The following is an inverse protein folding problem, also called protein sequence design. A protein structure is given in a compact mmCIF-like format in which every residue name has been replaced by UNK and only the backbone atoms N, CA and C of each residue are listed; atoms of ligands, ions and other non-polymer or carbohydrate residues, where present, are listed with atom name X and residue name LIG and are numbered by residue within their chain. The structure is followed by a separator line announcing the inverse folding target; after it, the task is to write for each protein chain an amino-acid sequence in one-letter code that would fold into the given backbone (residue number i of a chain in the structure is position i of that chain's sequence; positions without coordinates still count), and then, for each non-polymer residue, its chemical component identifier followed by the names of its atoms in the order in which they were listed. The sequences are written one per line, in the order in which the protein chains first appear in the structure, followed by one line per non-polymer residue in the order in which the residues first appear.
data_IF_407532241206
#
_entry.id   IF_407532241206
#
_cell.length_a   1.000
_cell.length_b   1.000
_cell.length_c   1.000
_cell.angle_alpha   90.00
_cell.angle_beta   90.00
_cell.angle_gamma   90.00
#
_symmetry.space_group_name_H-M   'P 1'
#
loop_
_entity.id
_entity.type
_entity.pdbx_description
1 polymer ?
#
# COMPACT_ATOMS: atom_id res chain seq x y z
N UNK A 1 -4.44 8.02 2.59
CA UNK A 1 -5.08 7.28 3.78
C UNK A 1 -4.23 5.56 3.25
N UNK A 2 -4.60 5.18 2.44
CA UNK A 2 -3.90 4.00 1.67
C UNK A 2 -2.56 3.93 2.01
N UNK A 3 -2.02 4.73 1.12
CA UNK A 3 -0.28 4.37 1.73
C UNK A 3 0.08 4.79 3.04
N UNK A 4 -0.64 5.00 4.08
CA UNK A 4 -0.72 5.51 5.68
C UNK A 4 -0.87 4.22 6.37
N UNK A 5 -1.50 2.86 5.58
CA UNK A 5 -1.75 1.87 6.12
C UNK A 5 -3.41 2.11 6.42
N UNK A 6 -4.08 2.98 6.41
CA UNK A 6 -4.95 3.78 6.91
C UNK A 6 -6.24 3.01 5.67
N UNK A 7 -6.69 1.90 5.56
CA UNK A 7 -7.03 1.06 4.43
C UNK A 7 -8.37 1.06 4.34
N UNK A 8 -9.16 0.61 5.67
CA UNK A 8 -10.42 0.71 5.89
C UNK A 8 -11.01 2.19 5.78
N UNK A 9 -10.88 2.80 6.38
CA UNK A 9 -11.47 4.24 6.14
C UNK A 9 -11.42 5.06 5.36
N UNK A 10 -10.15 4.53 3.86
CA UNK A 10 -9.95 5.16 2.60
C UNK A 10 -11.63 4.11 1.83
N UNK A 11 -11.50 3.20 2.07
CA UNK A 11 -12.46 2.44 1.31
C UNK A 11 -13.80 2.55 1.71
N UNK A 12 -13.96 3.56 3.15
CA UNK A 12 -15.53 3.98 3.26
C UNK A 12 -15.72 4.79 2.14
N UNK A 13 -14.58 5.84 2.17
CA UNK A 13 -14.39 6.99 1.61
C UNK A 13 -14.70 6.72 -0.19
N UNK A 14 -14.53 5.95 -0.35
CA UNK A 14 -14.63 5.26 -1.89
C UNK A 14 -15.97 4.30 -2.56
N UNK A 15 -16.47 3.64 -1.07
CA UNK A 15 -17.59 3.24 -1.62
C UNK A 15 -18.51 4.00 -1.42
N UNK A 16 -18.63 5.24 -0.67
CA UNK A 16 -19.75 6.40 -0.65
C UNK A 16 -19.49 6.87 -2.33
N UNK A 17 -18.12 7.12 -2.60
CA UNK A 17 -17.79 8.00 -3.87
C UNK A 17 -18.86 7.15 -5.27
N UNK A 18 -18.41 5.79 -5.38
CA UNK A 18 -18.87 5.14 -6.09
C UNK A 18 -20.00 4.73 -5.96
N UNK A 19 -20.97 4.53 -4.68
CA UNK A 19 -22.15 4.54 -5.14
C UNK A 19 -23.16 5.70 -5.62
N UNK A 20 -22.51 7.09 -4.70
CA UNK A 20 -23.22 8.89 -4.76
C UNK A 20 -22.07 9.45 -5.85
N UNK A 21 -22.16 9.01 -7.43
CA UNK A 21 -21.07 9.94 -8.18
C UNK A 21 -22.08 10.92 -8.62
N UNK A 22 -21.05 12.32 -8.42
CA UNK A 22 -21.32 13.76 -7.75
C UNK A 22 -22.09 14.50 -9.55
N UNK A 23 -22.45 14.82 -9.53
CA UNK A 23 -23.65 15.84 -10.43
C UNK A 23 -22.65 16.83 -11.64
N UNK A 24 -22.31 16.02 -12.27
CA UNK A 24 -21.16 17.39 -12.91
C UNK A 24 -21.75 18.79 -13.69
N UNK A 25 -20.60 19.72 -13.52
CA UNK A 25 -20.94 21.12 -14.22
C UNK A 25 -19.76 21.44 -15.23
N UNK A 26 -19.70 21.49 -16.21
CA UNK A 26 -18.69 22.40 -16.79
C UNK A 26 -17.62 21.67 -17.77
N UNK A 27 -16.85 20.90 -16.74
CA UNK A 27 -15.53 20.25 -17.40
C UNK A 27 -15.43 19.51 -18.64
N UNK A 28 -14.49 19.75 -19.23
CA UNK A 28 -13.68 18.67 -20.51
C UNK A 28 -13.73 17.63 -20.15
N UNK A 29 -13.21 16.75 -19.05
CA UNK A 29 -12.97 15.87 -18.80
C UNK A 29 -14.87 14.74 -19.11
N UNK A 30 -14.66 13.19 -19.54
CA UNK A 30 -15.72 12.73 -19.86
C UNK A 30 -15.68 11.93 -18.72
N UNK A 31 -17.05 12.00 -18.66
CA UNK A 31 -17.90 11.13 -17.12
C UNK A 31 -17.15 9.85 -16.71
N UNK A 32 -16.76 8.33 -18.37
CA UNK A 32 -16.16 7.58 -18.17
C UNK A 32 -15.13 7.43 -17.34
N UNK A 33 -14.36 8.48 -17.83
CA UNK A 33 -12.59 8.71 -17.46
C UNK A 33 -12.73 8.89 -16.25
N UNK A 34 -13.89 9.60 -15.16
CA UNK A 34 -13.59 9.89 -13.85
C UNK A 34 -14.16 8.68 -13.37
N UNK A 35 -14.88 7.75 -13.61
CA UNK A 35 -15.85 6.73 -13.29
C UNK A 35 -15.26 5.32 -13.51
N UNK A 36 -14.20 5.35 -14.44
CA UNK A 36 -12.91 4.60 -14.29
C UNK A 36 -11.88 4.71 -13.49
N UNK A 37 -11.29 5.83 -13.54
CA UNK A 37 -10.07 6.40 -12.32
C UNK A 37 -11.03 5.87 -11.16
N UNK A 38 -12.42 5.95 -10.40
CA UNK A 38 -12.68 5.71 -9.54
C UNK A 38 -12.99 4.53 -8.84
N UNK A 39 -13.50 3.89 -10.53
CA UNK A 39 -13.33 1.79 -9.85
C UNK A 39 -12.11 1.30 -9.82
N UNK A 40 -10.84 1.93 -10.13
CA UNK A 40 -9.69 1.54 -9.99
C UNK A 40 -9.15 1.85 -8.70
N UNK A 41 -9.16 3.04 -8.06
CA UNK A 41 -9.01 3.42 -6.59
C UNK A 41 -10.17 2.44 -5.92
N UNK A 42 -11.17 2.35 -6.41
CA UNK A 42 -12.08 1.33 -5.20
C UNK A 42 -11.45 -0.24 -5.19
N UNK A 43 -10.99 -0.80 -6.35
CA UNK A 43 -10.70 -1.81 -6.89
C UNK A 43 -9.37 -2.12 -5.87
N UNK A 44 -8.32 -1.14 -5.95
CA UNK A 44 -6.97 -1.16 -5.34
C UNK A 44 -7.24 -1.28 -3.62
N UNK A 45 -8.44 -0.25 -3.71
CA UNK A 45 -8.81 -0.58 -1.79
C UNK A 45 -9.19 -1.79 -1.50
N UNK A 46 -10.22 -2.30 -2.05
CA UNK A 46 -10.53 -3.55 -1.85
C UNK A 46 -9.76 -4.95 -1.75
N UNK A 47 -8.62 -4.74 -2.60
CA UNK A 47 -7.30 -5.30 -2.76
C UNK A 47 -6.46 -5.47 -1.83
N UNK A 48 -6.03 -4.30 -1.17
CA UNK A 48 -5.48 -3.64 0.10
C UNK A 48 -5.90 -4.45 1.05
N UNK A 49 -7.35 -3.64 1.51
CA UNK A 49 -7.97 -4.13 2.55
C UNK A 49 -8.10 -5.62 2.86
N UNK A 50 -8.13 -6.43 1.78
CA UNK A 50 -8.38 -7.91 1.26
C UNK A 50 -7.19 -8.56 1.71
N UNK A 51 -5.72 -8.30 1.63
CA UNK A 51 -4.64 -8.16 1.80
C UNK A 51 -4.28 -7.71 3.43
N UNK A 52 -4.98 -7.36 3.95
CA UNK A 52 -4.64 -6.67 5.72
C UNK A 52 -5.54 -7.88 6.76
N UNK A 53 -6.75 -8.27 5.85
CA UNK A 53 -7.57 -9.02 5.97
C UNK A 53 -6.54 -10.39 6.41
N UNK A 54 -6.01 -10.84 5.08
CA UNK A 54 -5.23 -12.02 5.26
C UNK A 54 -3.98 -12.19 5.88
N UNK A 55 -3.86 -10.70 6.17
CA UNK A 55 -2.60 -11.06 7.15
C UNK A 55 -3.27 -11.04 8.88
N UNK A 56 -4.12 -10.67 8.73
CA UNK A 56 -4.70 -10.50 10.24
C UNK A 56 -5.76 -12.56 10.84
N UNK A 57 -5.74 -12.99 9.77
CA UNK A 57 -5.70 -14.55 10.05
C UNK A 57 -4.69 -15.00 10.85
N UNK A 58 -3.58 -14.89 10.76
CA UNK A 58 -2.81 -15.41 11.44
C UNK A 58 -2.39 -15.15 13.10
N UNK A 59 -2.92 -13.97 13.42
CA UNK A 59 -3.49 -13.79 14.75
C UNK A 59 -4.62 -13.50 15.20
N UNK A 60 -5.84 -14.11 14.36
CA UNK A 60 -7.09 -14.07 14.79
C UNK A 60 -7.78 -15.44 14.67
N UNK A 61 -8.21 -15.51 15.71
CA UNK A 61 -9.49 -16.93 16.08
C UNK A 61 -10.36 -16.90 16.38
N UNK A 62 -11.12 -18.30 16.04
CA UNK A 62 -12.44 -18.32 15.95
C UNK A 62 -13.69 -18.03 15.57
N UNK A 63 -14.55 -17.42 16.03
CA UNK A 63 -15.34 -16.82 15.29
C UNK A 63 -15.05 -15.04 14.37
N UNK A 64 -13.95 -14.55 14.97
CA UNK A 64 -13.68 -13.45 14.15
C UNK A 64 -12.82 -13.95 13.14
N UNK A 65 -12.07 -15.05 13.47
CA UNK A 65 -11.39 -15.64 11.78
C UNK A 65 -12.21 -15.56 10.62
N UNK A 66 -13.39 -16.42 11.41
CA UNK A 66 -14.83 -16.59 10.26
C UNK A 66 -15.03 -15.35 9.57
N UNK A 67 -15.46 -14.20 9.85
CA UNK A 67 -15.85 -13.00 9.41
C UNK A 67 -14.72 -12.52 8.74
N UNK A 68 -13.43 -12.56 9.34
CA UNK A 68 -12.61 -12.06 7.99
C UNK A 68 -12.24 -12.70 7.40
N UNK A 69 -12.62 -13.98 7.08
CA UNK A 69 -12.09 -14.81 5.73
C UNK A 69 -13.58 -14.58 4.81
N UNK A 70 -14.91 -14.52 5.30
CA UNK A 70 -16.18 -14.23 4.93
C UNK A 70 -15.84 -12.52 4.21
N UNK A 71 -15.54 -11.52 5.24
CA UNK A 71 -15.44 -10.20 4.73
C UNK A 71 -14.60 -10.31 3.48
N UNK A 72 -13.23 -10.79 3.48
CA UNK A 72 -12.41 -10.77 2.59
C UNK A 72 -12.49 -11.49 1.26
N UNK A 73 -13.32 -12.53 1.45
CA UNK A 73 -14.36 -12.90 0.27
C UNK A 73 -15.06 -11.78 -0.08
N UNK A 74 -15.66 -11.01 0.37
CA UNK A 74 -16.43 -10.11 -0.41
C UNK A 74 -15.92 -9.22 -1.56
N UNK A 75 -14.51 -8.54 -0.20
CA UNK A 75 -14.04 -7.81 -0.81
C UNK A 75 -13.33 -7.54 -2.51
N UNK A 76 -12.99 -9.35 -1.87
CA UNK A 76 -11.92 -9.81 -3.50
C UNK A 76 -13.04 -9.67 -4.41
N UNK A 77 -14.41 -10.26 -4.45
CA UNK A 77 -15.71 -10.22 -5.82
C UNK A 77 -16.09 -8.99 -5.80
N UNK A 78 -16.09 -8.09 -4.80
CA UNK A 78 -16.06 -6.32 -5.49
C UNK A 78 -14.96 -6.06 -6.12
N UNK A 79 -13.67 -6.37 -5.45
CA UNK A 79 -12.89 -5.68 -6.89
C UNK A 79 -12.78 -6.53 -8.34
N UNK A 80 -13.26 -7.81 -8.15
CA UNK A 80 -13.45 -8.44 -9.45
C UNK A 80 -14.62 -7.59 -10.39
N UNK A 81 -15.59 -7.39 -9.34
CA UNK A 81 -16.93 -6.70 -10.51
C UNK A 81 -16.10 -5.07 -10.64
N UNK A 82 -15.42 -4.42 -9.77
CA UNK A 82 -14.71 -3.21 -10.39
C UNK A 82 -13.83 -3.44 -11.82
N UNK A 83 -12.75 -4.53 -11.35
CA UNK A 83 -12.31 -4.50 -12.84
C UNK A 83 -13.25 -4.77 -14.03
N UNK A 84 -14.57 -5.50 -14.64
CA UNK A 84 -15.13 -6.00 -14.98
C UNK A 84 -15.93 -4.13 -15.79
N UNK A 85 -16.14 -3.26 -14.56
CA UNK A 85 -16.56 -1.99 -15.21
C UNK A 85 -15.83 -1.20 -15.51
N UNK A 86 -14.33 -1.09 -15.30
CA UNK A 86 -13.27 -0.58 -15.84
C UNK A 86 -12.77 -1.34 -17.12
N UNK A 87 -12.81 -2.34 -17.16
CA UNK A 87 -12.86 -3.23 -18.81
C UNK A 87 -13.60 -2.12 -19.26
N UNK A 88 -14.90 -2.17 -19.28
CA UNK A 88 -16.38 -2.16 -19.95
C UNK A 88 -16.32 -0.77 -20.13
N UNK A 89 -15.80 0.20 -19.50
CA UNK A 89 -15.56 1.43 -19.61
C UNK A 89 -14.49 2.20 -20.86
N UNK A 90 -13.17 1.25 -20.63
CA UNK A 90 -12.50 1.50 -21.43
C UNK A 90 -12.63 0.46 -22.85
N UNK A 91 -13.27 -0.20 -23.17
CA UNK A 91 -13.89 -1.31 -24.68
C UNK A 91 -14.98 -0.18 -24.93
N UNK A 92 -15.86 0.09 -24.36
CA UNK A 92 -16.87 0.73 -24.91
C UNK A 92 -17.01 2.62 -25.59
N UNK A 93 -15.33 2.94 -24.83
CA UNK A 93 -15.42 4.40 -25.40
C UNK A 93 -14.07 4.64 -25.94
N UNK A 94 -13.19 3.22 -26.48
CA UNK A 94 -11.97 3.13 -27.15
C UNK A 94 -11.00 3.51 -26.19
N UNK A 95 -10.62 3.27 -25.36
CA UNK A 95 -10.01 3.90 -24.30
C UNK A 95 -8.31 2.67 -23.99
N UNK A 96 -8.76 1.91 -24.44
CA UNK A 96 -7.86 1.00 -23.84
C UNK A 96 -6.06 1.29 -23.98
N UNK A 97 -5.83 2.04 -25.58
CA UNK A 97 -4.53 2.38 -24.96
C UNK A 97 -4.74 3.68 -24.37
N UNK A 98 -5.25 4.29 -24.56
CA UNK A 98 -5.21 6.04 -23.74
C UNK A 98 -5.37 6.15 -22.50
N UNK A 99 -6.06 4.91 -21.98
CA UNK A 99 -5.90 4.14 -20.48
C UNK A 99 -4.37 4.51 -19.88
N UNK A 100 -3.33 3.75 -20.98
CA UNK A 100 -2.13 3.27 -19.63
C UNK A 100 -1.48 4.36 -19.91
N UNK A 101 -1.58 5.55 -20.76
CA UNK A 101 -0.44 6.52 -20.59
C UNK A 101 -0.84 7.40 -19.55
N UNK A 102 0.47 7.98 -19.39
CA UNK A 102 0.29 8.83 -17.64
C UNK A 102 -0.15 10.30 -17.94
N UNK A 103 -0.09 10.91 -17.02
CA UNK A 103 -0.92 12.82 -17.37
C UNK A 103 -2.62 12.44 -17.97
N UNK A 104 -2.95 13.83 -17.80
CA UNK A 104 -4.25 14.32 -18.28
C UNK A 104 -4.16 14.48 -20.03
N UNK A 105 -3.53 13.07 -20.26
CA UNK A 105 -3.62 13.20 -22.15
C UNK A 105 -4.93 12.40 -22.38
N UNK A 106 -5.81 13.35 -23.50
CA UNK A 106 -7.21 13.28 -23.88
C UNK A 106 -7.21 11.46 -23.95
N UNK A 107 -8.30 11.32 -23.66
CA UNK A 107 -8.58 9.56 -23.63
C UNK A 107 -8.21 9.06 -22.18
N UNK A 108 -7.28 9.51 -21.19
CA UNK A 108 -6.82 9.00 -19.84
C UNK A 108 -7.88 9.02 -19.16
N UNK A 109 -7.69 7.84 -18.49
CA UNK A 109 -8.10 7.63 -17.00
C UNK A 109 -8.02 8.56 -16.12
N UNK A 110 -8.57 9.37 -15.06
CA UNK A 110 -8.55 10.29 -13.99
C UNK A 110 -8.08 9.32 -12.57
N UNK A 111 -6.84 8.79 -13.21
CA UNK A 111 -5.75 7.91 -11.70
C UNK A 111 -4.45 8.43 -11.46
N UNK A 112 -4.06 8.06 -10.26
CA UNK A 112 -2.39 8.36 -10.09
C UNK A 112 -1.91 7.28 -10.67
N UNK A 113 -0.94 7.65 -11.14
CA UNK A 113 0.55 7.15 -12.35
C UNK A 113 0.70 5.78 -12.31
N UNK A 114 0.83 5.44 -10.59
CA UNK A 114 1.56 4.28 -9.93
C UNK A 114 -0.08 3.27 -10.12
N UNK A 115 -1.09 3.35 -10.51
CA UNK A 115 -2.14 2.54 -10.32
C UNK A 115 -2.60 2.20 -11.48
N UNK A 116 -1.52 3.03 -12.89
CA UNK A 116 -1.84 2.35 -14.63
C UNK A 116 -1.24 0.90 -14.36
N UNK A 117 -0.09 0.73 -13.66
CA UNK A 117 0.59 -1.04 -14.17
C UNK A 117 -0.68 -1.71 -13.73
N UNK A 118 -1.37 -1.63 -12.94
CA UNK A 118 -2.94 -2.70 -12.22
C UNK A 118 -3.85 -3.08 -13.69
N UNK A 119 -3.86 -1.84 -14.27
CA UNK A 119 -4.51 -2.14 -15.87
C UNK A 119 -4.32 -3.41 -16.39
N UNK A 120 -2.80 -3.84 -16.40
CA UNK A 120 -2.26 -5.07 -16.61
C UNK A 120 -3.22 -6.28 -16.37
N UNK A 121 -3.56 -6.02 -15.12
CA UNK A 121 -4.07 -7.19 -14.26
C UNK A 121 -5.90 -6.93 -14.72
N UNK A 122 -6.24 -5.66 -14.83
CA UNK A 122 -7.82 -5.86 -15.19
C UNK A 122 -7.59 -6.37 -16.99
N UNK A 123 -6.64 -5.42 -17.81
CA UNK A 123 -7.51 -5.78 -19.43
C UNK A 123 -6.95 -7.39 -19.29
N UNK A 124 -5.76 -7.72 -18.77
CA UNK A 124 -5.04 -9.33 -19.03
C UNK A 124 -3.87 -8.72 -20.01
N UNK A 125 -2.89 -9.54 -20.16
CA UNK A 125 -1.37 -9.39 -20.33
C UNK A 125 -1.81 -8.71 -22.17
N UNK A 126 -2.41 -9.67 -22.72
CA UNK A 126 -2.60 -9.80 -23.96
C UNK A 126 -3.00 -8.27 -24.66
N UNK A 127 -4.22 -8.07 -23.74
CA UNK A 127 -4.94 -6.82 -24.72
C UNK A 127 -4.35 -5.68 -23.84
N UNK A 128 -3.29 -5.56 -23.12
CA UNK A 128 -2.68 -4.35 -22.65
C UNK A 128 -1.33 -4.37 -23.26
N UNK A 129 -0.32 -5.26 -23.85
CA UNK A 129 0.41 -5.74 -24.69
C UNK A 129 -0.12 -4.99 -25.86
N UNK A 130 -1.34 -5.03 -26.48
CA UNK A 130 -1.81 -5.05 -28.23
C UNK A 130 -2.09 -3.49 -28.06
N UNK A 131 -2.61 -2.74 -26.42
CA UNK A 131 -2.81 -1.76 -26.01
C UNK A 131 -1.62 -0.73 -26.03
N UNK A 132 -0.33 -1.09 -25.62
CA UNK A 132 1.01 -0.80 -25.58
C UNK A 132 1.68 -0.38 -26.74
N UNK A 133 1.76 -1.25 -27.66
CA UNK A 133 2.34 -2.06 -29.14
C UNK A 133 1.77 -0.29 -29.94
N UNK A 134 -0.42 -0.35 -29.76
CA UNK A 134 -0.51 0.87 -30.34
C UNK A 134 -0.14 1.91 -29.81
N UNK A 135 0.45 2.61 -28.75
CA UNK A 135 0.64 3.74 -28.00
C UNK A 135 2.31 4.22 -29.09
N UNK A 136 3.55 2.50 -28.93
CA UNK A 136 4.54 2.87 -29.66
C UNK A 136 4.61 2.61 -31.03
N UNK A 137 3.33 2.33 -31.78
CA UNK A 137 3.38 2.66 -33.27
C UNK A 137 2.79 3.97 -33.55
N UNK A 138 2.11 4.77 -32.34
CA UNK A 138 1.59 5.91 -32.97
C UNK A 138 1.71 7.05 -31.78
N UNK A 139 3.06 7.14 -31.33
CA UNK A 139 3.49 7.57 -30.34
C UNK A 139 3.04 9.59 -30.07
N UNK A 140 2.19 9.46 -29.11
CA UNK A 140 2.21 10.86 -28.77
C UNK A 140 3.17 12.10 -28.73
N UNK A 141 2.70 12.95 -29.22
CA UNK A 141 3.61 14.37 -28.51
C UNK A 141 4.21 14.00 -27.81
N UNK A 142 4.17 13.73 -25.99
CA UNK A 142 4.29 13.81 -24.69
C UNK A 142 5.58 12.37 -24.50
N UNK A 143 5.37 11.79 -26.13
CA UNK A 143 5.67 10.18 -25.36
C UNK A 143 7.01 9.65 -24.74
N UNK A 144 8.21 10.94 -25.19
CA UNK A 144 9.62 10.63 -24.81
C UNK A 144 9.46 11.28 -22.68
N UNK A 145 8.29 11.95 -22.51
CA UNK A 145 8.08 12.23 -20.96
C UNK A 145 7.41 10.82 -20.57
N UNK A 146 6.67 10.05 -21.22
CA UNK A 146 4.95 9.12 -20.74
C UNK A 146 5.92 7.75 -21.08
N UNK A 147 7.19 7.34 -21.79
CA UNK A 147 7.87 6.56 -21.47
C UNK A 147 8.60 5.73 -20.73
N UNK A 148 8.87 6.34 -19.81
CA UNK A 148 9.65 5.34 -18.38
C UNK A 148 8.81 4.95 -17.40
N UNK A 149 7.52 5.66 -17.59
CA UNK A 149 6.23 5.01 -16.97
C UNK A 149 5.08 3.95 -17.93
N UNK A 150 5.59 3.89 -18.94
CA UNK A 150 5.25 3.21 -20.11
C UNK A 150 5.98 1.52 -20.33
N UNK A 151 7.53 2.19 -19.46
CA UNK A 151 8.50 0.77 -19.70
C UNK A 151 7.60 0.08 -18.22
N UNK A 152 7.14 0.96 -17.19
CA UNK A 152 6.89 -0.22 -16.18
C UNK A 152 5.68 -0.52 -16.19
N UNK A 153 4.59 0.07 -17.13
CA UNK A 153 3.46 -1.07 -17.61
C UNK A 153 4.20 -2.33 -18.31
N UNK A 154 5.27 -2.50 -19.61
CA UNK A 154 6.05 -3.32 -20.28
C UNK A 154 6.15 -4.73 -19.42
N UNK A 155 6.79 -4.31 -18.42
CA UNK A 155 7.37 -5.06 -17.37
C UNK A 155 6.51 -5.55 -16.60
N UNK A 156 5.56 -5.31 -16.44
CA UNK A 156 4.09 -5.68 -15.60
C UNK A 156 3.66 -6.47 -16.51
N UNK A 157 3.32 -6.42 -17.64
CA UNK A 157 2.95 -7.15 -19.34
C UNK A 157 3.82 -8.50 -18.84
N UNK A 158 5.27 -8.33 -19.14
CA UNK A 158 5.99 -9.63 -19.35
C UNK A 158 5.86 -10.72 -18.12
N UNK A 159 6.24 -9.66 -16.80
CA UNK A 159 6.10 -10.23 -15.62
C UNK A 159 4.72 -11.25 -15.61
N UNK A 160 3.60 -10.56 -15.98
CA UNK A 160 2.13 -11.56 -16.27
C UNK A 160 2.37 -12.56 -17.22
N UNK A 161 2.93 -12.65 -18.18
CA UNK A 161 3.19 -13.35 -18.75
C UNK A 161 4.02 -14.92 -18.34
N UNK A 162 4.74 -14.59 -17.34
CA UNK A 162 5.71 -15.51 -16.96
C UNK A 162 7.27 -14.79 -17.12
N UNK A 163 7.25 -14.01 -18.21
CA UNK A 163 8.65 -14.06 -18.85
C UNK A 163 9.50 -12.88 -17.52
N UNK A 164 10.07 -13.64 -16.38
CA UNK A 164 10.81 -12.93 -15.46
C UNK A 164 12.00 -12.28 -16.15
N UNK A 165 12.62 -13.07 -16.66
CA UNK A 165 14.01 -12.36 -16.95
C UNK A 165 13.92 -11.07 -17.90
N UNK A 166 12.70 -10.97 -18.84
CA UNK A 166 12.61 -9.83 -19.55
C UNK A 166 12.11 -8.76 -18.38
N UNK A 167 10.99 -9.21 -17.36
CA UNK A 167 10.62 -8.29 -16.56
C UNK A 167 11.99 -7.25 -16.08
N UNK A 168 12.61 -8.41 -15.25
CA UNK A 168 13.86 -8.10 -14.74
C UNK A 168 14.75 -6.73 -15.37
N UNK A 169 15.37 -7.08 -17.19
CA UNK A 169 16.16 -6.27 -17.77
C UNK A 169 14.85 -4.77 -18.20
N UNK A 170 13.30 -4.98 -18.27
CA UNK A 170 12.61 -3.74 -18.46
C UNK A 170 13.01 -3.23 -17.26
N UNK A 171 12.60 -3.43 -15.76
CA UNK A 171 13.01 -2.91 -14.91
C UNK A 171 14.24 -1.92 -14.46
N UNK A 172 15.03 -2.54 -14.69
CA UNK A 172 16.37 -2.06 -14.44
C UNK A 172 16.97 -1.42 -15.08
N UNK A 173 16.00 -1.14 -16.85
CA UNK A 173 16.39 0.17 -17.51
C UNK A 173 15.41 1.10 -17.24
N UNK A 174 14.19 1.09 -16.74
CA UNK A 174 13.03 1.99 -16.26
C UNK A 174 13.36 2.41 -15.00
N UNK A 175 13.91 2.28 -14.20
CA UNK A 175 13.95 2.71 -12.74
C UNK A 175 14.25 4.13 -12.66
N UNK A 176 15.90 3.83 -13.16
CA UNK A 176 16.72 5.43 -13.37
C UNK A 176 15.68 6.22 -14.15
N UNK A 177 14.76 5.69 -15.30
CA UNK A 177 14.61 7.10 -16.04
C UNK A 177 13.48 7.49 -15.78
N UNK A 178 12.30 6.54 -14.61
CA UNK A 178 11.40 7.02 -13.78
C UNK A 178 11.54 8.17 -13.16
N UNK A 179 12.53 8.69 -12.70
CA UNK A 179 13.11 9.64 -11.89
C UNK A 179 12.25 9.83 -10.74
N UNK A 180 12.92 11.13 -9.79
CA UNK A 180 12.07 11.01 -8.98
C UNK A 180 10.70 11.97 -8.68
N UNK A 181 10.47 12.51 -9.82
CA UNK A 181 9.35 13.67 -9.57
C UNK A 181 8.24 12.15 -10.37
N UNK A 182 8.57 11.18 -10.08
CA UNK A 182 6.83 10.08 -10.18
C UNK A 182 7.58 9.13 -8.65
N UNK A 183 8.06 9.28 -7.88
CA UNK A 183 8.79 8.33 -6.64
C UNK A 183 7.78 7.68 -6.09
N UNK A 184 6.66 7.59 -6.06
CA UNK A 184 6.08 6.12 -5.56
C UNK A 184 6.42 4.78 -6.95
N UNK A 185 5.62 5.63 -8.09
CA UNK A 185 5.96 4.51 -9.40
C UNK A 185 6.97 3.70 -9.25
N UNK A 186 8.41 4.44 -9.27
CA UNK A 186 9.66 4.18 -9.47
C UNK A 186 9.61 3.40 -7.74
N UNK A 187 8.98 3.42 -6.63
CA UNK A 187 9.14 2.36 -5.85
C UNK A 187 8.09 1.30 -5.94
N UNK A 188 7.05 1.64 -7.04
CA UNK A 188 6.26 -0.03 -7.02
C UNK A 188 7.14 -0.44 -8.01
N UNK A 189 8.14 0.00 -9.12
CA UNK A 189 8.74 -0.90 -9.71
C UNK A 189 10.07 -1.58 -9.56
N UNK A 190 10.64 -0.75 -7.86
CA UNK A 190 11.39 -1.33 -7.41
C UNK A 190 11.12 -2.68 -6.42
N UNK A 191 10.09 -2.33 -5.87
CA UNK A 191 9.10 -3.56 -4.96
C UNK A 191 8.90 -4.83 -6.14
N UNK A 192 8.32 -4.43 -7.71
CA UNK A 192 7.70 -5.41 -8.51
C UNK A 192 9.55 -6.28 -8.34
N UNK A 193 10.60 -5.60 -9.18
CA UNK A 193 11.59 -6.33 -8.75
C UNK A 193 12.32 -6.96 -8.09
N UNK A 194 11.95 -6.29 -6.67
CA UNK A 194 12.57 -6.72 -5.31
C UNK A 194 11.76 -7.96 -5.19
N UNK A 195 10.50 -8.08 -5.46
CA UNK A 195 9.74 -9.18 -5.62
C UNK A 195 10.15 -10.69 -6.05
N UNK A 196 10.85 -10.00 -7.72
CA UNK A 196 10.54 -11.42 -8.50
C UNK A 196 12.43 -12.06 -7.97
N UNK A 197 13.18 -10.99 -8.03
CA UNK A 197 14.79 -11.25 -7.71
C UNK A 197 14.58 -12.03 -6.00
N UNK A 198 13.60 -11.87 -5.21
CA UNK A 198 13.87 -13.21 -4.01
C UNK A 198 13.11 -14.30 -4.69
N UNK A 199 12.23 -14.70 -5.20
CA UNK A 199 11.43 -15.95 -5.95
C UNK A 199 12.66 -16.37 -6.94
N UNK A 200 13.57 -15.55 -7.35
CA UNK A 200 14.85 -16.33 -8.12
C UNK A 200 16.16 -16.70 -7.14
N UNK A 201 16.12 -16.30 -6.09
CA UNK A 201 16.76 -16.19 -4.87
C UNK A 201 18.55 -15.43 -5.04
N UNK A 202 18.04 -14.30 -5.95
CA UNK A 202 19.27 -13.27 -6.18
C UNK A 202 19.30 -12.05 -5.01
N UNK A 203 19.20 -12.53 -4.13
CA UNK A 203 19.60 -12.06 -2.28
C UNK A 203 20.18 -10.39 -2.84
N UNK A 204 21.23 -10.73 -3.06
CA UNK A 204 22.25 -9.70 -2.59
C UNK A 204 21.84 -8.44 -3.62
N UNK A 205 21.13 -8.39 -4.99
CA UNK A 205 20.54 -7.60 -5.60
C UNK A 205 19.12 -7.39 -5.41
N UNK A 206 18.14 -8.21 -4.69
CA UNK A 206 16.81 -8.05 -4.35
C UNK A 206 16.97 -7.25 -3.03
N UNK A 207 17.94 -7.13 -1.87
CA UNK A 207 18.31 -6.57 -1.14
C UNK A 207 18.08 -4.70 -1.12
N UNK A 208 18.88 -4.63 -2.05
CA UNK A 208 19.43 -3.11 -2.71
C UNK A 208 18.19 -2.43 -2.76
N UNK A 209 17.54 -3.19 -3.94
CA UNK A 209 16.16 -2.53 -3.95
C UNK A 209 14.79 -2.51 -3.19
N UNK A 210 14.50 -3.88 -2.19
CA UNK A 210 14.00 -3.64 -1.13
C UNK A 210 13.99 -2.82 0.08
N UNK A 211 15.26 -2.77 0.24
CA UNK A 211 15.67 -2.19 1.56
C UNK A 211 14.95 -0.40 0.64
N UNK A 212 15.39 -0.17 -0.38
CA UNK A 212 15.05 1.12 -0.76
C UNK A 212 13.16 1.17 -0.58
N UNK A 213 12.74 0.55 -1.21
CA UNK A 213 11.34 0.44 -0.84
C UNK A 213 10.80 0.66 0.39
N UNK A 214 11.17 -0.02 1.56
CA UNK A 214 11.45 -0.17 2.85
C UNK A 214 11.60 1.12 3.57
N UNK A 215 12.32 1.74 2.88
CA UNK A 215 12.66 2.98 3.36
C UNK A 215 11.84 4.00 2.81
N UNK A 216 11.17 4.05 1.46
CA UNK A 216 10.35 5.02 0.67
C UNK A 216 8.81 4.99 1.05
N UNK A 217 8.16 3.28 0.64
CA UNK A 217 7.28 3.07 0.22
C UNK A 217 7.38 1.96 0.70
N UNK A 218 7.26 1.33 2.04
CA UNK A 218 7.07 0.13 2.53
C UNK A 218 5.44 -0.70 2.32
N UNK A 219 4.52 0.55 2.39
CA UNK A 219 3.03 -0.60 2.01
C UNK A 219 3.05 -1.02 0.55
N UNK A 220 4.16 -0.84 -0.29
CA UNK A 220 4.48 -0.97 -1.74
C UNK A 220 4.26 -2.88 -1.92
N UNK A 221 4.69 -3.35 -1.03
CA UNK A 221 4.77 -4.78 -0.42
C UNK A 221 3.44 -5.61 -0.53
N UNK A 222 2.50 -4.26 0.13
CA UNK A 222 1.22 -5.02 0.64
C UNK A 222 0.51 -4.59 -0.60
N UNK A 223 0.68 -3.64 -1.35
CA UNK A 223 -0.05 -3.63 -2.81
C UNK A 223 -0.20 -4.22 -3.89
N UNK A 224 1.46 -5.55 -3.85
CA UNK A 224 1.61 -5.80 -5.12
C UNK A 224 1.85 -7.49 -4.51
N UNK A 225 0.66 -7.78 -3.16
CA UNK A 225 0.74 -8.82 -2.37
C UNK A 225 2.56 -9.68 -2.37
N UNK A 226 3.56 -9.11 -2.18
CA UNK A 226 4.56 -9.45 -2.27
C UNK A 226 5.11 -10.10 -0.91
N UNK A 227 5.68 -11.08 -0.58
CA UNK A 227 6.30 -11.93 0.60
C UNK A 227 7.82 -11.15 1.24
N UNK A 228 8.44 -11.07 2.08
CA UNK A 228 9.82 -10.42 2.58
C UNK A 228 10.39 -11.56 2.92
N UNK A 229 11.22 -12.08 2.53
CA UNK A 229 12.22 -12.64 3.24
C UNK A 229 12.77 -12.31 4.32
N UNK A 230 12.69 -13.34 5.51
CA UNK A 230 13.38 -12.64 6.87
C UNK A 230 13.61 -13.77 7.56
N UNK A 231 14.33 -13.28 8.89
CA UNK A 231 15.47 -14.20 9.55
C UNK A 231 15.03 -13.79 10.96
N UNK A 232 14.64 -14.62 11.60
CA UNK A 232 13.53 -14.41 12.67
C UNK A 232 14.76 -15.40 14.09
N UNK A 233 15.15 -14.53 14.73
CA UNK A 233 15.85 -14.39 16.37
C UNK A 233 14.78 -14.11 17.22
N UNK A 234 15.17 -15.90 18.27
CA UNK A 234 14.34 -15.04 19.23
C UNK A 234 15.31 -14.90 20.76
N UNK A 235 14.51 -14.94 21.98
CA UNK A 235 15.73 -14.77 22.75
C UNK A 235 15.36 -16.41 23.91
N UNK A 236 14.72 -17.51 22.92
CA UNK A 236 14.58 -18.98 23.53
C UNK A 236 13.26 -19.21 24.39
N UNK A 237 12.81 -17.89 24.66
CA UNK A 237 11.41 -18.47 25.31
C UNK A 237 9.73 -18.83 24.44
N UNK A 238 9.16 -19.27 25.12
CA UNK A 238 8.36 -19.70 24.30
C UNK A 238 7.28 -19.03 24.12
N UNK A 239 6.73 -17.77 24.30
CA UNK A 239 6.01 -17.01 24.02
C UNK A 239 6.73 -15.93 22.83
N UNK A 240 8.34 -15.42 22.87
CA UNK A 240 8.82 -14.88 21.52
C UNK A 240 8.98 -16.37 20.56
N UNK A 241 8.91 -17.21 20.25
CA UNK A 241 8.64 -18.52 19.43
C UNK A 241 7.20 -18.71 18.74
N UNK A 242 5.56 -18.47 19.81
CA UNK A 242 4.80 -18.47 19.36
C UNK A 242 4.47 -17.25 18.39
N UNK A 243 4.96 -16.16 18.99
CA UNK A 243 5.24 -14.37 18.03
C UNK A 243 5.95 -14.79 16.82
N UNK A 244 7.15 -15.64 16.74
CA UNK A 244 7.49 -15.73 15.79
C UNK A 244 6.78 -16.53 14.71
N UNK A 245 6.23 -18.05 15.29
CA UNK A 245 5.34 -18.41 14.38
C UNK A 245 4.25 -17.97 13.49
N UNK A 246 3.37 -17.10 14.59
CA UNK A 246 2.39 -16.19 14.20
C UNK A 246 2.79 -14.89 12.84
N UNK A 247 4.13 -14.86 13.06
CA UNK A 247 4.74 -13.69 11.69
C UNK A 247 5.01 -14.11 10.52
N UNK A 248 5.64 -15.76 10.87
CA UNK A 248 5.99 -16.41 9.78
C UNK A 248 4.73 -17.36 9.09
N UNK A 249 3.56 -17.27 9.76
CA UNK A 249 2.30 -17.88 9.00
C UNK A 249 1.59 -16.86 8.17
N UNK A 250 1.59 -15.47 8.96
CA UNK A 250 1.74 -13.94 7.71
C UNK A 250 2.00 -14.40 6.10
N UNK A 251 1.42 -13.94 5.26
CA UNK A 251 1.43 -14.34 3.97
C UNK A 251 2.57 -13.05 3.42
N UNK A 252 3.18 -12.60 4.34
CA UNK A 252 3.78 -11.08 3.80
C UNK A 252 5.56 -11.33 4.60
N UNK A 253 5.62 -12.65 5.20
CA UNK A 253 6.82 -12.83 5.48
C UNK A 253 7.12 -14.36 5.08
N UNK A 254 8.42 -14.76 4.73
CA UNK A 254 8.51 -16.30 4.82
C UNK A 254 10.27 -15.95 5.36
N UNK A 255 10.44 -17.44 5.69
CA UNK A 255 12.15 -17.26 5.97
C UNK A 255 12.65 -17.99 5.23
N UNK A 256 14.15 -16.97 5.32
CA UNK A 256 15.54 -17.32 4.53
C UNK A 256 16.78 -16.78 5.62
N UNK A 257 17.72 -17.48 5.59
CA UNK A 257 18.98 -16.71 6.39
C UNK A 257 19.35 -15.79 5.97
N UNK A 258 19.35 -15.53 4.63
CA UNK A 258 19.89 -14.15 3.73
C UNK A 258 18.45 -13.08 3.90
N UNK A 259 17.33 -13.29 4.87
CA UNK A 259 16.38 -12.55 5.00
C UNK A 259 16.05 -11.28 5.80
N UNK A 260 15.68 -10.40 5.83
CA UNK A 260 15.36 -9.48 6.81
C UNK A 260 15.46 -9.90 8.50
N UNK A 261 16.83 -9.12 9.20
CA UNK A 261 16.57 -9.61 10.91
C UNK A 261 15.30 -9.35 11.31
N UNK A 262 14.73 -10.44 11.73
CA UNK A 262 13.78 -10.23 13.07
C UNK A 262 14.22 -10.29 14.30
N UNK A 263 14.14 -9.41 15.34
CA UNK A 263 14.49 -9.60 16.79
C UNK A 263 13.22 -9.84 18.03
N UNK A 264 12.74 -11.37 18.63
CA UNK A 264 11.65 -10.99 19.00
C UNK A 264 12.10 -11.19 20.38
N UNK A 265 11.98 -10.59 21.51
CA UNK A 265 12.18 -10.28 22.76
C UNK A 265 10.84 -10.37 23.69
N UNK A 266 10.81 -11.58 24.54
CA UNK A 266 10.03 -11.46 25.65
C UNK A 266 10.33 -11.38 27.30
N UNK A 267 10.26 -9.68 27.28
CA UNK A 267 11.12 -9.58 28.95
C UNK A 267 9.32 -9.83 30.06
N UNK A 268 9.37 -10.18 30.99
CA UNK A 268 8.69 -10.41 32.10
C UNK A 268 7.50 -9.30 31.92
N UNK A 269 7.83 -7.67 31.71
CA UNK A 269 7.05 -7.01 31.64
C UNK A 269 6.76 -6.26 30.37
N UNK A 270 7.48 -6.85 29.27
CA UNK A 270 6.98 -6.10 27.74
C UNK A 270 7.86 -7.02 26.47
N UNK A 271 7.07 -7.59 25.80
CA UNK A 271 6.99 -7.61 24.56
C UNK A 271 7.54 -6.71 23.45
N UNK A 272 8.93 -7.26 22.73
CA UNK A 272 8.91 -6.75 21.93
C UNK A 272 9.64 -6.68 20.24
N UNK A 273 9.30 -6.52 19.48
CA UNK A 273 9.71 -6.87 18.02
C UNK A 273 10.03 -5.49 17.53
N UNK A 274 11.54 -6.26 16.51
CA UNK A 274 12.51 -5.31 15.79
C UNK A 274 12.74 -5.81 14.65
N UNK A 275 12.27 -5.25 13.42
CA UNK A 275 12.54 -5.69 12.65
C UNK A 275 13.78 -4.46 11.45
N UNK A 276 15.00 -4.72 11.23
CA UNK A 276 16.19 -4.21 10.58
C UNK A 276 16.97 -4.59 9.08
N UNK A 277 17.75 -3.33 8.82
CA UNK A 277 17.97 -3.79 7.36
C UNK A 277 19.30 -4.86 7.66
N UNK A 278 19.82 -6.04 6.76
CA UNK A 278 20.72 -6.23 6.54
C UNK A 278 22.05 -5.37 6.74
N UNK A 279 22.02 -3.94 6.90
CA UNK A 279 23.21 -3.50 7.35
C UNK A 279 22.43 -2.71 8.72
N UNK A 280 21.89 -3.08 9.26
CA UNK A 280 21.55 -2.80 10.90
C UNK A 280 20.80 -1.92 10.93
N UNK A 281 20.17 -1.69 9.81
CA UNK A 281 19.26 -0.21 10.30
C UNK A 281 17.93 -0.36 11.12
N UNK A 282 17.24 -0.03 11.94
CA UNK A 282 15.97 0.24 12.24
C UNK A 282 15.34 0.54 11.20
N UNK A 283 14.43 -0.47 10.89
CA UNK A 283 12.56 -0.91 9.93
C UNK A 283 11.94 -0.39 10.81
N UNK A 284 11.55 -1.01 11.43
CA UNK A 284 10.30 -0.93 12.45
C UNK A 284 10.46 -1.57 13.93
N UNK A 285 10.16 -0.59 14.91
CA UNK A 285 10.41 -1.30 16.26
C UNK A 285 8.90 -1.23 17.29
N UNK A 286 8.23 -2.33 17.47
CA UNK A 286 7.24 -2.70 18.57
C UNK A 286 7.33 -2.87 19.83
N UNK A 287 6.43 -2.24 20.82
CA UNK A 287 6.72 -3.03 22.13
C UNK A 287 5.23 -2.98 22.27
N UNK A 288 4.35 -4.09 23.49
CA UNK A 288 3.30 -4.38 23.83
C UNK A 288 3.58 -4.45 25.21
N UNK A 289 2.53 -4.26 26.28
CA UNK A 289 3.12 -5.25 27.64
C UNK A 289 2.33 -6.53 27.76
N UNK A 290 3.97 -7.34 28.70
CA UNK A 290 3.29 -8.67 28.36
C UNK A 290 2.17 -9.01 29.15
N UNK A 291 1.14 -8.04 29.88
CA UNK A 291 0.31 -8.35 30.44
C UNK A 291 -1.26 -7.71 30.22
N UNK A 292 -1.95 -8.54 29.67
CA UNK A 292 -3.82 -7.53 29.47
C UNK A 292 -3.50 -7.05 30.72
N UNK A 293 -3.76 -5.90 30.25
CA UNK A 293 -4.38 -4.46 31.30
C UNK A 293 -6.21 -4.55 31.63
N UNK A 294 -6.32 -5.43 32.54
CA UNK A 294 -7.88 -5.72 32.96
C UNK A 294 -8.04 -4.15 32.66
N UNK A 295 -9.31 -3.58 32.28
CA UNK A 295 -10.16 -2.39 32.62
C UNK A 295 -10.50 -3.15 33.88
N UNK A 296 -10.76 -2.76 35.12
CA UNK A 296 -11.46 -2.94 36.32
C UNK A 296 -12.67 -1.44 36.07
N UNK A 297 -13.63 -2.02 35.72
CA UNK A 297 -14.74 -0.45 36.05
C UNK A 297 -14.80 -0.60 37.13
N UNK A 298 -14.91 0.75 37.35
CA UNK A 298 -14.84 1.44 39.15
C UNK A 298 -16.21 0.84 39.89
N UNK A 299 -15.97 0.84 40.72
CA UNK A 299 -17.03 -0.20 41.49
C UNK A 299 -17.76 1.21 42.03
N UNK A 300 -18.88 1.56 41.30
CA UNK A 300 -19.60 2.62 41.75
C UNK A 300 -20.48 3.40 40.88
N UNK A 301 -21.79 2.63 40.36
CA UNK A 301 -23.04 3.55 39.52
C UNK A 301 -23.72 1.96 39.49
N UNK A 302 -24.93 1.93 39.98
CA UNK A 302 -25.84 1.73 39.93
C UNK A 302 -26.46 2.22 39.14
N UNK A 303 -26.39 2.26 37.33
CA UNK A 303 -27.82 2.95 37.13
C UNK A 303 -27.97 1.80 35.65
N UNK A 304 -29.18 1.46 35.63
CA UNK A 304 -29.94 0.70 34.73
C UNK A 304 -30.12 1.35 33.63
N UNK A 305 -29.95 0.46 32.39
CA UNK A 305 -29.55 0.74 31.36
C UNK A 305 -29.19 -0.43 29.98
N UNK A 306 -29.66 -0.93 29.92
CA UNK A 306 -29.34 -2.05 28.71
C UNK A 306 -28.56 -1.13 27.27
N UNK A 307 -27.26 -1.16 27.99
CA UNK A 307 -26.28 -1.05 26.68
C UNK A 307 -25.73 -1.94 26.57
N UNK A 308 -25.86 -2.80 25.11
CA UNK A 308 -25.19 -3.49 25.24
C UNK A 308 -23.57 -3.50 24.83
N UNK A 309 -22.51 -3.24 26.15
CA UNK A 309 -21.44 -2.77 25.87
C UNK A 309 -20.64 -3.82 24.88
N UNK A 310 -20.37 -3.18 23.78
CA UNK A 310 -19.09 -3.62 22.94
C UNK A 310 -18.07 -3.94 23.51
N UNK A 311 -17.99 -5.00 24.16
CA UNK A 311 -16.47 -5.35 24.84
C UNK A 311 -15.27 -5.06 24.01
N UNK A 312 -14.79 -3.88 23.58
CA UNK A 312 -13.49 -3.66 22.83
C UNK A 312 -12.89 -5.25 23.35
N UNK A 313 -12.60 -6.10 22.42
CA UNK A 313 -12.34 -7.26 22.03
C UNK A 313 -10.82 -7.20 21.73
N UNK A 314 -10.27 -6.79 23.12
CA UNK A 314 -9.16 -6.68 23.00
C UNK A 314 -8.36 -7.97 22.85
N UNK A 315 -7.19 -7.74 21.81
CA UNK A 315 -6.30 -9.39 21.42
C UNK A 315 -5.36 -9.07 22.75
N UNK A 316 -4.81 -10.90 22.67
CA UNK A 316 -4.04 -10.80 23.59
C UNK A 316 -3.02 -10.81 23.52
N UNK A 317 -1.56 -9.78 24.56
CA UNK A 317 -0.71 -8.96 23.75
C UNK A 317 0.33 -9.91 23.27
N UNK A 318 0.87 -11.24 22.64
CA UNK A 318 1.59 -12.02 21.64
C UNK A 318 0.29 -11.09 20.59
N UNK A 319 -0.47 -11.37 20.25
CA UNK A 319 -1.36 -11.52 18.88
C UNK A 319 -1.47 -9.75 18.67
N UNK A 320 -1.82 -9.21 19.74
CA UNK A 320 -1.40 -7.59 19.86
C UNK A 320 -0.10 -7.00 19.16
N UNK A 321 1.07 -7.61 19.52
CA UNK A 321 2.74 -7.42 19.22
C UNK A 321 2.43 -7.83 17.68
N UNK A 322 1.92 -9.04 17.46
CA UNK A 322 2.32 -9.07 15.93
C UNK A 322 1.45 -7.97 14.84
N UNK A 323 0.17 -8.19 15.65
CA UNK A 323 -0.85 -7.18 14.64
C UNK A 323 -0.51 -5.60 14.36
N UNK A 324 0.26 -5.25 15.87
CA UNK A 324 1.09 -3.94 15.67
C UNK A 324 2.41 -3.78 14.76
N UNK A 325 3.34 -5.10 15.42
CA UNK A 325 4.58 -4.93 14.03
C UNK A 325 4.16 -5.49 12.81
N UNK A 326 2.85 -5.94 11.78
CA UNK A 326 2.62 -5.50 10.96
C UNK A 326 1.91 -4.79 10.35
N UNK A 327 1.21 -3.38 11.46
CA UNK A 327 1.34 -2.22 11.21
C UNK A 327 2.30 -1.19 10.69
N UNK A 328 3.24 -1.79 11.56
CA UNK A 328 4.55 -0.83 11.81
C UNK A 328 5.22 -0.65 10.25
N UNK A 329 5.66 -2.07 10.22
CA UNK A 329 6.87 -2.95 9.12
C UNK A 329 6.26 -2.27 7.63
N UNK A 330 4.67 -1.92 7.49
CA UNK A 330 4.61 -1.54 6.23
C UNK A 330 4.17 -0.34 6.39
N UNK A 331 4.16 0.48 7.18
CA UNK A 331 4.23 1.89 7.10
C UNK A 331 4.73 2.79 6.94
N UNK A 332 4.94 3.93 6.51
CA UNK A 332 5.84 4.99 5.71
C UNK A 332 6.62 5.28 7.00
N UNK A 333 7.77 5.69 7.00
CA UNK A 333 8.52 6.08 7.86
C UNK A 333 8.64 7.70 8.21
N UNK A 334 7.78 8.45 9.01
CA UNK A 334 7.46 9.54 8.74
C UNK A 334 8.78 10.08 10.26
N UNK A 335 9.78 10.24 9.71
CA UNK A 335 10.85 10.99 10.58
C UNK A 335 10.21 12.23 11.01
N UNK A 336 9.76 12.20 12.11
CA UNK A 336 9.14 13.54 12.90
C UNK A 336 10.64 13.86 13.53
N UNK A 337 11.06 14.75 13.44
CA UNK A 337 12.06 15.37 13.81
C UNK A 337 11.50 15.93 15.38
N UNK A 338 12.25 16.14 16.45
CA UNK A 338 12.18 16.53 17.73
C UNK A 338 10.87 17.76 17.51
N UNK A 339 11.32 18.48 16.66
CA UNK A 339 10.72 19.74 16.64
C UNK A 339 9.05 19.57 16.08
N UNK A 340 8.58 18.75 15.37
CA UNK A 340 7.44 18.19 15.58
C UNK A 340 6.67 17.50 16.51
N UNK A 341 7.68 16.96 17.33
CA UNK A 341 6.74 16.23 18.73
C UNK A 341 6.27 17.58 19.01
N UNK A 342 7.07 18.34 19.99
CA UNK A 342 6.69 19.71 20.19
C UNK A 342 5.49 20.78 19.22
N UNK A 343 5.35 20.22 18.24
CA UNK A 343 3.90 21.03 17.35
C UNK A 343 2.71 20.20 17.84
N UNK A 344 3.30 18.84 17.51
CA UNK A 344 1.87 17.85 18.02
C UNK A 344 0.85 18.33 19.80
N UNK A 345 1.87 19.10 20.47
CA UNK A 345 1.17 19.43 21.57
C UNK A 345 0.53 21.09 22.17
N UNK A 346 -0.06 21.47 20.79
CA UNK A 346 -1.27 22.55 20.71
C UNK A 346 -0.53 23.81 20.81
N UNK A 347 0.87 24.19 20.10
CA UNK A 347 0.88 25.62 19.62
C UNK A 347 0.44 25.87 18.63
N UNK A 348 -1.01 26.64 18.25
CA UNK A 348 -2.28 27.17 17.25
C UNK A 348 -0.77 28.33 16.43
N UNK A 349 0.16 27.74 15.78
CA UNK A 349 0.74 28.67 14.69
C UNK A 349 0.83 28.23 13.23
N UNK A 350 0.14 28.16 12.31
CA UNK A 350 0.13 28.48 11.28
C UNK A 350 -0.47 27.42 10.31
N UNK A 351 -1.48 27.05 9.77
CA UNK A 351 -2.50 25.90 8.51
C UNK A 351 -1.17 26.24 6.76
N UNK A 352 -0.47 27.02 6.83
CA UNK A 352 0.80 27.50 5.48
C UNK A 352 1.86 26.76 5.84
N UNK A 353 2.18 26.13 6.80
CA UNK A 353 3.12 25.29 6.95
C UNK A 353 2.56 23.80 6.49
N UNK A 354 1.92 23.42 7.35
CA UNK A 354 0.78 22.10 7.42
C UNK A 354 0.83 21.39 5.61
N UNK A 355 0.86 22.70 4.70
CA UNK A 355 0.13 22.42 3.31
C UNK A 355 1.98 22.10 2.43
N UNK A 356 2.41 23.02 3.06
CA UNK A 356 3.25 23.30 2.38
C UNK A 356 4.16 21.42 2.70
N UNK A 357 3.92 21.65 3.78
CA UNK A 357 5.08 19.83 4.17
C UNK A 357 4.06 18.69 3.47
N UNK A 358 2.90 18.69 3.52
CA UNK A 358 2.16 17.48 2.75
C UNK A 358 2.81 17.75 1.27
N UNK A 359 2.64 18.96 1.04
CA UNK A 359 3.23 19.28 -0.85
C UNK A 359 5.05 18.67 -1.09
N UNK A 360 5.82 18.80 -0.06
CA UNK A 360 6.99 18.19 0.01
C UNK A 360 7.26 17.11 -0.08
N UNK A 361 6.21 16.30 1.02
CA UNK A 361 6.77 14.84 1.06
C UNK A 361 6.03 14.02 -0.15
N UNK A 362 5.49 14.64 -1.07
CA UNK A 362 4.77 14.35 -2.17
C UNK A 362 5.28 15.06 -3.45
N UNK A 363 6.56 15.90 -3.64
CA UNK A 363 7.57 16.36 -4.82
C UNK A 363 6.92 17.00 -5.34
N UNK A 364 5.88 18.33 -4.63
CA UNK A 364 5.39 19.42 -4.81
C UNK A 364 5.87 20.79 -4.28
N UNK A 365 6.60 21.62 -4.70
CA UNK A 365 7.28 22.93 -4.44
C UNK A 365 6.14 23.50 -3.52
N UNK A 366 7.09 24.11 -2.59
CA UNK A 366 6.27 25.14 -1.72
C UNK A 366 5.51 26.15 -2.00
N UNK A 367 4.19 26.87 -1.65
CA UNK A 367 3.73 27.86 -1.92
C UNK A 367 4.23 28.46 -1.17
N UNK A 368 4.75 30.00 -1.59
CA UNK A 368 5.17 31.34 -1.05
C UNK A 368 3.95 31.98 -0.63
N UNK A 369 3.64 32.73 0.62
CA UNK A 369 2.99 33.47 1.07
C UNK A 369 2.70 34.69 -0.19
N UNK A 370 1.92 34.32 -0.87
CA UNK A 370 1.70 35.51 -1.98
C UNK A 370 0.75 34.78 -3.20
N UNK A 371 1.08 33.39 -3.24
CA UNK A 371 0.78 33.02 -4.44
C UNK A 371 -0.80 32.31 -4.60
N UNK A 372 -1.85 33.39 -4.08
CA UNK A 372 -3.00 33.34 -4.33
C UNK A 372 -3.31 33.66 -5.43
N UNK A 373 -3.81 32.99 -6.62
CA UNK A 373 -4.57 34.02 -7.29
C UNK A 373 -6.20 34.65 -7.00
N UNK A 374 -5.87 35.33 -6.88
CA UNK A 374 -7.23 36.54 -6.64
C UNK A 374 -8.57 36.34 -7.77
N UNK A 375 -9.25 35.21 -6.78
CA UNK A 375 -10.64 34.67 -7.81
C UNK A 375 -11.40 35.80 -7.88
N UNK A 376 -11.85 35.50 -8.92
CA UNK A 376 -13.23 36.53 -8.98
C UNK A 376 -14.48 35.81 -8.39
#
# INVERSE_FOLDING_TARGET
LMHLGETEKALEIAEMITQRPDRQGGDSIQRDQKEAGTYMLYRALCLAEASRLKESLSWKSGWQWWKAVAYRRKLLNDARFAGIKVRSLASNHERLASSLRPYYAPGTFIMTDWHRPDLVTVYGAGVASEALDEIYQKPPESFEVERPALEVVRAEIAWARGDEDEAIEILKKAIPEVGEGRAVLRARAEARLAGILFDEGRFDEAMEYGTRVLDTAPAMFRHLDLSLPVRVETDGSSVAADIADAILDSPRFHSDERGYPIKIRANPDKLVATLSSPQQSLLAEVSVPAMKKVKKKPEGEEQDGQVEEEEEESLDPPDELVALFHKKAFAPRLDLSQAEINSLDGSTLTDSRRNNAAREAIGLPSLRPGDRPSSP
#
